data_IF_282430622039
#
_entry.id   IF_282430622039
#
_cell.length_a   1.000
_cell.length_b   1.000
_cell.length_c   1.000
_cell.angle_alpha   90.00
_cell.angle_beta   90.00
_cell.angle_gamma   90.00
#
_symmetry.space_group_name_H-M   'P 1'
#
loop_
_entity.id
_entity.type
_entity.pdbx_description
1 polymer ?
#
# COMPACT_ATOMS: atom_id res chain seq x y z
N UNK A 1 -21.65 -2.26 -1.60
CA UNK A 1 -20.06 -2.37 -1.97
C UNK A 1 -19.26 -2.58 -0.83
N UNK A 2 -18.27 -3.69 -0.63
CA UNK A 2 -17.12 -3.34 0.72
C UNK A 2 -16.74 -2.48 0.28
N UNK A 3 -16.05 -1.24 1.10
CA UNK A 3 -15.02 -0.24 1.41
C UNK A 3 -13.92 -1.04 1.62
N UNK A 4 -12.87 -0.55 0.31
CA UNK A 4 -11.60 -1.57 0.21
C UNK A 4 -11.14 -0.44 0.70
N UNK A 5 -9.65 -0.49 2.15
CA UNK A 5 -8.98 0.14 2.29
C UNK A 5 -7.61 0.25 1.19
N UNK A 6 -7.09 1.31 0.53
CA UNK A 6 -6.12 1.19 0.03
C UNK A 6 -4.56 1.90 1.15
N UNK A 7 -3.97 1.23 0.65
CA UNK A 7 -2.71 1.43 1.22
C UNK A 7 -1.02 1.26 0.20
N UNK A 8 -0.79 2.68 0.52
CA UNK A 8 0.23 2.87 -0.35
C UNK A 8 1.56 3.07 0.18
N UNK A 9 2.60 2.34 -0.19
CA UNK A 9 3.75 2.07 0.31
C UNK A 9 4.85 2.63 -0.46
N UNK A 10 5.17 4.06 -0.36
CA UNK A 10 6.83 4.09 -1.78
C UNK A 10 7.90 3.41 -1.15
N UNK A 11 8.30 3.31 -2.09
CA UNK A 11 9.26 2.29 -2.57
C UNK A 11 10.42 3.06 -3.37
N UNK A 12 10.31 3.51 -3.97
CA UNK A 12 11.39 4.48 -5.12
C UNK A 12 11.31 6.08 -5.05
N UNK A 13 12.56 7.01 -5.34
CA UNK A 13 12.19 8.03 -5.90
C UNK A 13 13.31 8.38 -7.14
N UNK A 14 12.92 9.50 -7.52
CA UNK A 14 13.72 9.84 -8.75
C UNK A 14 15.12 10.30 -8.36
N UNK A 15 15.94 9.94 -8.88
CA UNK A 15 17.16 10.61 -8.80
C UNK A 15 17.95 11.15 -10.41
N UNK A 16 17.79 12.77 -10.18
CA UNK A 16 18.01 13.40 -11.45
C UNK A 16 19.47 13.28 -11.53
N UNK A 17 20.30 13.81 -12.71
CA UNK A 17 19.48 13.66 -13.99
C UNK A 17 18.73 12.89 -14.85
N UNK A 18 17.92 12.88 -15.45
CA UNK A 18 17.28 11.61 -16.67
C UNK A 18 16.01 11.02 -15.64
N UNK A 19 16.22 9.71 -16.29
CA UNK A 19 15.53 8.70 -16.07
C UNK A 19 16.12 7.50 -14.66
N UNK A 20 16.39 8.20 -13.53
CA UNK A 20 16.85 7.72 -12.66
C UNK A 20 16.31 7.31 -11.32
N UNK A 21 16.53 6.44 -11.02
CA UNK A 21 15.48 5.52 -9.90
C UNK A 21 16.57 5.28 -8.57
N UNK A 22 16.19 5.59 -7.21
CA UNK A 22 17.13 4.72 -6.26
C UNK A 22 16.33 4.54 -5.12
N UNK A 23 16.11 3.71 -3.89
CA UNK A 23 15.28 3.04 -2.88
C UNK A 23 15.08 4.15 -2.23
N UNK A 24 14.40 4.74 -1.47
CA UNK A 24 13.58 5.55 -0.61
C UNK A 24 14.56 6.17 0.53
N UNK A 25 15.42 4.70 1.28
CA UNK A 25 16.27 4.61 1.73
C UNK A 25 17.54 4.87 1.95
N UNK A 26 17.81 4.99 0.75
CA UNK A 26 19.29 4.88 0.15
C UNK A 26 19.40 5.61 -0.81
N UNK A 27 20.83 6.17 -0.90
CA UNK A 27 20.85 6.61 -2.76
C UNK A 27 22.14 5.98 -2.94
N UNK A 28 21.90 4.84 -3.29
CA UNK A 28 22.35 3.25 -4.05
C UNK A 28 21.38 2.26 -3.15
N UNK A 29 21.21 1.09 -4.23
CA UNK A 29 22.03 1.32 -5.98
C UNK A 29 21.35 2.83 -6.22
N UNK A 30 21.58 3.26 -7.64
CA UNK A 30 21.26 4.02 -8.52
C UNK A 30 20.68 3.38 -9.49
N UNK A 31 19.45 2.61 -10.07
CA UNK A 31 18.55 1.97 -11.44
C UNK A 31 18.88 3.24 -12.78
N UNK A 32 19.19 2.51 -13.76
CA UNK A 32 19.44 3.32 -14.73
C UNK A 32 17.73 3.70 -15.73
N UNK A 33 17.23 3.18 -14.97
CA UNK A 33 15.54 2.85 -15.79
C UNK A 33 14.71 2.98 -14.13
N UNK A 34 13.54 2.97 -14.75
CA UNK A 34 12.04 3.22 -13.91
C UNK A 34 12.15 1.74 -13.65
N UNK A 35 11.95 0.63 -14.57
CA UNK A 35 11.90 -0.55 -14.93
C UNK A 35 13.03 -1.52 -14.33
N UNK A 36 14.03 -1.09 -13.77
CA UNK A 36 14.94 -1.72 -13.07
C UNK A 36 14.61 -1.27 -12.12
N UNK A 37 14.47 -0.12 -11.49
CA UNK A 37 14.25 -0.26 -10.21
C UNK A 37 13.17 -0.71 -9.58
N UNK A 38 11.66 -1.31 -10.13
CA UNK A 38 10.48 -2.11 -10.06
C UNK A 38 11.01 -3.42 -10.17
N UNK A 39 11.36 -3.67 -11.08
CA UNK A 39 11.82 -5.45 -10.72
C UNK A 39 13.49 -5.61 -9.83
N UNK A 40 13.98 -4.60 -9.04
CA UNK A 40 14.71 -4.83 -8.25
C UNK A 40 13.56 -4.83 -7.06
N UNK A 41 12.97 -3.94 -6.70
CA UNK A 41 12.10 -4.09 -5.80
C UNK A 41 10.30 -5.65 -5.73
N UNK A 42 10.83 -5.98 -6.81
CA UNK A 42 9.72 -6.99 -7.48
C UNK A 42 10.81 -8.38 -6.36
N UNK A 43 11.70 -8.45 -7.35
CA UNK A 43 12.84 -9.33 -6.36
C UNK A 43 12.96 -9.18 -4.94
N UNK A 44 12.61 -8.33 -4.21
CA UNK A 44 12.24 -8.29 -3.24
C UNK A 44 11.13 -8.70 -2.51
N UNK A 45 10.17 -7.82 -3.20
CA UNK A 45 8.66 -7.98 -2.27
C UNK A 45 7.55 -8.49 -2.78
N UNK A 46 8.19 -9.48 -4.10
CA UNK A 46 7.28 -10.37 -4.90
C UNK A 46 5.89 -9.80 -4.83
N UNK A 47 5.53 -8.31 -4.91
CA UNK A 47 4.52 -7.59 -5.50
C UNK A 47 4.50 -7.06 -6.66
N UNK A 48 3.53 -6.82 -7.17
CA UNK A 48 2.96 -7.09 -8.57
C UNK A 48 2.09 -5.85 -9.04
N UNK A 49 1.53 -4.66 -8.03
CA UNK A 49 1.01 -3.62 -7.99
C UNK A 49 1.56 -1.98 -7.74
N UNK A 50 1.88 -1.47 -8.59
CA UNK A 50 2.34 -0.12 -8.65
C UNK A 50 1.44 0.83 -8.73
N UNK A 51 1.60 1.89 -8.36
CA UNK A 51 1.25 3.28 -8.35
C UNK A 51 2.54 4.36 -8.46
N UNK A 52 2.84 4.71 -9.55
CA UNK A 52 3.63 5.89 -9.94
C UNK A 52 3.26 7.36 -10.38
N UNK A 53 3.99 8.18 -9.34
CA UNK A 53 3.45 9.76 -9.47
C UNK A 53 4.56 10.20 -10.21
N UNK A 54 4.46 10.56 -11.65
CA UNK A 54 5.32 10.85 -12.22
C UNK A 54 5.54 12.11 -11.83
N UNK A 55 4.75 13.27 -11.37
CA UNK A 55 5.07 14.70 -11.01
C UNK A 55 6.00 14.84 -9.78
N UNK A 56 5.82 13.76 -9.06
CA UNK A 56 6.54 13.87 -7.60
C UNK A 56 7.67 12.73 -7.83
N UNK A 57 7.73 12.31 -8.97
CA UNK A 57 8.86 11.21 -9.07
C UNK A 57 9.21 10.19 -8.29
N UNK A 58 8.17 9.83 -7.76
CA UNK A 58 7.92 8.90 -6.67
C UNK A 58 6.99 7.43 -7.40
N UNK A 59 7.67 6.10 -6.61
CA UNK A 59 6.59 4.69 -6.61
C UNK A 59 6.11 4.49 -5.48
N UNK A 60 5.20 3.99 -5.71
CA UNK A 60 4.28 3.46 -4.62
C UNK A 60 4.06 1.81 -5.04
N UNK A 61 4.38 0.65 -3.76
CA UNK A 61 3.72 -0.57 -3.72
C UNK A 61 2.11 -0.22 -3.71
N UNK A 62 1.07 -0.88 -4.04
CA UNK A 62 -0.01 -0.80 -4.30
C UNK A 62 -1.07 -2.30 -3.35
N UNK A 63 -1.53 -1.82 -2.03
CA UNK A 63 -2.53 -2.88 -1.60
C UNK A 63 -3.62 -2.64 -1.45
N UNK A 64 -5.09 -3.44 -1.51
CA UNK A 64 -6.35 -3.72 -1.42
C UNK A 64 -6.31 -4.42 -0.32
N UNK A 65 -6.96 -3.66 0.48
CA UNK A 65 -7.45 -4.81 2.04
C UNK A 65 -8.93 -4.52 2.15
N UNK A 66 -9.75 -5.70 1.78
CA UNK A 66 -10.91 -5.47 2.04
C UNK A 66 -11.19 -5.39 3.89
N UNK A 67 -11.70 -4.00 3.69
CA UNK A 67 -12.42 -3.89 5.29
C UNK A 67 -13.28 -5.48 5.80
N UNK A 68 -12.85 -6.03 6.64
CA UNK A 68 -14.37 -7.00 6.97
C UNK A 68 -15.19 -6.11 7.91
N UNK A 69 -16.43 -6.45 7.27
CA UNK A 69 -17.57 -5.66 7.69
C UNK A 69 -17.37 -6.29 9.48
N UNK A 70 -17.74 -5.42 10.24
CA UNK A 70 -18.18 -5.07 11.78
C UNK A 70 -18.80 -6.24 12.29
N UNK A 71 -18.26 -7.02 13.15
CA UNK A 71 -19.41 -7.94 13.34
C UNK A 71 -20.62 -7.56 14.10
N UNK A 72 -21.87 -8.01 13.79
CA UNK A 72 -22.63 -7.44 14.21
C UNK A 72 -23.08 -7.07 15.64
N UNK A 73 -23.22 -5.95 16.16
CA UNK A 73 -23.39 -5.72 17.63
C UNK A 73 -24.26 -6.73 18.32
N UNK A 74 -23.70 -7.23 19.28
CA UNK A 74 -24.27 -8.48 20.00
C UNK A 74 -25.70 -8.18 20.67
N UNK A 75 -26.41 -8.97 20.12
CA UNK A 75 -28.15 -8.87 20.14
C UNK A 75 -28.30 -8.16 21.87
N UNK A 76 -29.12 -7.24 21.79
CA UNK A 76 -29.54 -6.87 23.14
C UNK A 76 -29.83 -7.90 23.25
N UNK A 77 -29.86 -8.60 24.16
CA UNK A 77 -30.12 -9.62 25.66
C UNK A 77 -31.04 -8.63 26.52
N UNK A 78 -32.82 -8.89 26.37
CA UNK A 78 -33.05 -8.69 27.49
C UNK A 78 -33.51 -9.45 28.42
N UNK A 79 -33.39 -9.85 29.65
CA UNK A 79 -34.09 -10.48 31.10
C UNK A 79 -35.45 -10.66 30.90
N UNK A 80 -35.66 -11.76 31.28
CA UNK A 80 -37.44 -12.03 31.83
C UNK A 80 -38.27 -10.87 32.25
N UNK A 81 -37.47 -9.70 33.11
CA UNK A 81 -38.27 -8.37 33.09
C UNK A 81 -38.07 -7.33 32.16
N UNK A 82 -37.13 -7.39 31.14
CA UNK A 82 -37.14 -6.58 30.15
C UNK A 82 -36.11 -5.51 30.90
N UNK A 83 -35.20 -6.04 31.68
CA UNK A 83 -34.00 -5.11 31.85
C UNK A 83 -32.84 -5.65 30.80
N UNK A 84 -31.97 -4.73 30.59
CA UNK A 84 -30.59 -4.71 29.82
C UNK A 84 -29.32 -5.77 30.38
N UNK A 85 -29.43 -6.92 30.01
CA UNK A 85 -28.03 -7.67 29.97
C UNK A 85 -26.74 -7.19 29.99
#
# INVERSE_FOLDING_TARGET
>A
MAEKDIILKQVLKRFPPGDRWTPINADQPVFSSLTEGIEWIFQQSQEHNYVIKAAEGKVFIYHEQEIAEPEPEPPKRYNLYGEFE
#
